data_IF_602614161023
#
_entry.id   IF_602614161023
#
_cell.length_a   1.000
_cell.length_b   1.000
_cell.length_c   1.000
_cell.angle_alpha   90.00
_cell.angle_beta   90.00
_cell.angle_gamma   90.00
#
_symmetry.space_group_name_H-M   'P 1'
#
loop_
_entity.id
_entity.type
_entity.pdbx_description
1 polymer ?
#
# COMPACT_ATOMS: atom_id res chain seq x y z
N UNK A 1 -26.91 -25.78 36.67
CA UNK A 1 -26.35 -24.87 35.66
C UNK A 1 -24.84 -25.32 35.91
N UNK A 2 -24.45 -25.77 34.49
CA UNK A 2 -22.96 -26.00 34.27
C UNK A 2 -22.09 -24.78 34.59
N UNK A 3 -20.88 -25.07 35.44
CA UNK A 3 -19.90 -24.08 35.68
C UNK A 3 -18.95 -23.76 34.47
N UNK A 4 -19.26 -23.22 33.76
CA UNK A 4 -17.96 -22.81 32.52
C UNK A 4 -17.10 -22.15 33.29
N UNK A 5 -15.86 -22.60 33.77
CA UNK A 5 -15.05 -22.48 34.25
C UNK A 5 -14.07 -21.43 32.88
N UNK A 6 -13.08 -20.45 33.95
CA UNK A 6 -12.67 -19.06 33.31
C UNK A 6 -11.57 -20.08 32.29
N UNK A 7 -11.93 -20.42 30.69
CA UNK A 7 -10.78 -20.77 29.92
C UNK A 7 -9.49 -20.17 29.96
N UNK A 8 -9.37 -19.22 30.35
CA UNK A 8 -7.84 -18.30 30.20
C UNK A 8 -6.81 -18.74 31.47
N UNK A 9 -7.82 -19.69 32.32
CA UNK A 9 -6.99 -19.93 33.79
C UNK A 9 -6.52 -22.00 33.16
N UNK A 10 -6.63 -22.09 32.58
CA UNK A 10 -6.60 -23.48 31.88
C UNK A 10 -5.31 -23.74 31.57
N UNK A 11 -4.07 -23.68 31.87
CA UNK A 11 -2.77 -24.41 31.80
C UNK A 11 -3.07 -25.20 30.53
N UNK A 12 -3.62 -25.08 29.73
CA UNK A 12 -3.65 -26.22 28.46
C UNK A 12 -2.02 -26.50 27.49
N UNK A 13 -1.11 -27.34 27.65
CA UNK A 13 -0.06 -28.02 27.10
C UNK A 13 -0.45 -27.28 25.30
N UNK A 14 -1.56 -27.29 24.59
CA UNK A 14 -1.98 -27.45 23.33
C UNK A 14 -1.55 -26.02 22.74
N UNK A 15 -1.20 -25.87 21.43
CA UNK A 15 -0.30 -25.19 20.73
C UNK A 15 -1.33 -24.23 20.13
N UNK A 16 -1.89 -22.97 20.21
CA UNK A 16 -3.12 -22.12 19.33
C UNK A 16 -2.16 -21.72 17.98
N UNK A 17 -1.98 -22.52 16.69
CA UNK A 17 -1.81 -21.73 15.68
C UNK A 17 -2.35 -20.87 14.74
N UNK A 18 -1.67 -19.50 15.31
CA UNK A 18 -2.54 -18.26 14.83
C UNK A 18 -2.96 -18.47 13.27
N UNK A 19 -2.01 -18.39 12.28
CA UNK A 19 -2.16 -18.56 11.27
C UNK A 19 -3.12 -19.89 10.16
N UNK A 20 -2.92 -20.57 11.07
CA UNK A 20 -4.14 -21.93 10.58
C UNK A 20 -5.47 -22.39 11.25
N UNK A 21 -5.21 -21.42 12.14
CA UNK A 21 -6.52 -21.40 13.72
C UNK A 21 -6.87 -23.15 13.78
N UNK A 22 -5.70 -23.72 13.99
CA UNK A 22 -6.29 -25.05 14.46
C UNK A 22 -4.92 -24.85 15.74
N UNK A 23 -5.57 -26.04 17.16
CA UNK A 23 -4.98 -26.57 18.14
C UNK A 23 -3.96 -28.09 17.68
N UNK A 24 -3.06 -27.51 17.93
CA UNK A 24 -2.02 -28.44 17.67
C UNK A 24 -1.16 -29.01 19.08
N UNK A 25 -1.35 -30.85 19.29
CA UNK A 25 -1.38 -31.58 20.02
C UNK A 25 0.36 -31.85 20.36
N UNK A 26 0.48 -31.30 21.60
CA UNK A 26 2.41 -30.82 21.95
C UNK A 26 3.34 -31.98 21.33
N UNK A 27 3.57 -31.77 20.01
CA UNK A 27 4.64 -32.74 19.79
C UNK A 27 5.66 -32.08 19.20
N UNK A 28 6.64 -31.56 20.14
CA UNK A 28 8.26 -30.91 19.86
C UNK A 28 8.27 -29.46 20.74
N UNK A 29 8.42 -29.42 21.94
CA UNK A 29 9.17 -28.59 22.52
C UNK A 29 8.33 -27.84 23.39
N UNK A 30 8.34 -27.79 24.74
CA UNK A 30 7.34 -27.43 25.49
C UNK A 30 7.23 -25.82 25.68
N UNK A 31 6.20 -24.97 25.84
CA UNK A 31 6.63 -23.76 25.45
C UNK A 31 7.14 -23.18 26.71
N UNK A 32 7.07 -23.86 28.02
CA UNK A 32 7.22 -23.43 29.10
C UNK A 32 9.39 -23.38 29.00
N UNK A 33 9.74 -24.03 27.81
CA UNK A 33 11.12 -23.63 27.42
C UNK A 33 11.35 -22.57 26.52
N UNK A 34 10.52 -22.08 25.66
CA UNK A 34 11.14 -20.89 25.09
C UNK A 34 11.00 -19.86 26.12
N UNK A 35 10.05 -19.49 26.99
CA UNK A 35 10.47 -18.48 27.83
C UNK A 35 12.39 -18.51 28.77
N UNK A 36 12.03 -19.95 29.43
CA UNK A 36 13.35 -20.06 29.56
C UNK A 36 14.67 -19.92 28.86
N UNK A 37 14.50 -20.10 27.82
CA UNK A 37 15.34 -20.02 26.73
C UNK A 37 15.40 -18.40 26.47
N UNK A 38 14.43 -17.89 26.53
CA UNK A 38 14.29 -16.59 26.28
C UNK A 38 15.13 -15.64 27.18
N UNK A 39 15.24 -15.57 28.87
CA UNK A 39 15.14 -15.12 29.95
C UNK A 39 16.83 -15.27 29.78
N UNK A 40 17.42 -16.47 29.18
CA UNK A 40 18.94 -17.10 29.29
C UNK A 40 19.07 -16.37 28.52
N UNK A 41 19.29 -16.32 27.24
CA UNK A 41 19.59 -15.18 26.35
C UNK A 41 19.56 -14.01 26.10
N UNK A 42 18.45 -13.19 27.40
CA UNK A 42 18.85 -11.93 27.81
C UNK A 42 19.80 -11.82 28.95
N UNK A 43 19.96 -12.53 29.69
CA UNK A 43 20.92 -13.08 30.27
C UNK A 43 22.02 -12.38 29.85
N UNK A 44 22.82 -13.89 28.60
CA UNK A 44 23.89 -13.61 28.15
C UNK A 44 23.63 -11.63 27.50
N UNK A 45 22.61 -11.39 26.93
CA UNK A 45 23.25 -10.19 26.27
C UNK A 45 23.58 -9.53 27.07
N UNK A 46 23.49 -9.15 28.33
CA UNK A 46 22.97 -7.99 29.03
C UNK A 46 25.09 -7.97 29.21
N UNK A 47 25.26 -9.36 29.88
CA UNK A 47 26.98 -10.15 30.20
C UNK A 47 27.67 -9.14 28.79
N UNK A 48 27.27 -9.88 27.65
CA UNK A 48 28.14 -9.11 26.70
C UNK A 48 28.33 -7.98 26.64
N UNK A 49 26.80 -7.01 26.88
CA UNK A 49 26.78 -5.18 26.76
C UNK A 49 27.75 -4.71 27.78
N UNK A 50 28.35 -5.64 29.29
CA UNK A 50 29.08 -5.10 29.98
C UNK A 50 30.60 -5.39 29.89
N UNK A 51 31.05 -6.41 28.92
CA UNK A 51 32.33 -7.23 28.10
C UNK A 51 32.83 -6.95 27.17
N UNK A 52 32.69 -5.60 26.59
CA UNK A 52 32.96 -5.04 25.61
C UNK A 52 33.08 -5.64 24.42
N UNK A 53 31.76 -6.70 23.83
CA UNK A 53 31.51 -7.23 22.62
C UNK A 53 30.82 -6.24 21.58
N UNK A 54 31.19 -5.80 20.73
CA UNK A 54 30.82 -4.87 19.34
C UNK A 54 29.24 -5.13 19.66
N UNK A 55 28.14 -4.43 19.72
CA UNK A 55 27.06 -4.05 19.86
C UNK A 55 26.20 -4.30 18.52
N UNK A 56 27.08 -4.23 17.55
CA UNK A 56 26.49 -5.42 15.80
C UNK A 56 26.61 -6.54 15.65
N UNK A 57 27.18 -7.39 16.69
CA UNK A 57 27.51 -8.70 16.82
C UNK A 57 25.63 -9.72 16.81
N UNK A 58 25.44 -10.26 15.82
CA UNK A 58 24.22 -10.69 15.63
C UNK A 58 23.92 -11.51 16.46
N UNK A 59 22.51 -11.69 17.49
CA UNK A 59 21.90 -12.78 18.34
C UNK A 59 22.04 -13.73 17.81
N UNK A 60 22.00 -15.30 17.60
CA UNK A 60 22.28 -16.63 16.88
C UNK A 60 19.95 -16.41 17.16
N UNK A 61 20.17 -16.49 16.02
CA UNK A 61 18.31 -16.34 15.78
C UNK A 61 17.95 -17.73 16.15
N UNK A 62 16.59 -18.10 17.12
CA UNK A 62 16.56 -19.24 16.97
C UNK A 62 15.55 -19.65 16.60
N UNK A 63 15.60 -20.62 16.35
CA UNK A 63 14.52 -21.53 15.24
C UNK A 63 13.55 -21.82 15.61
N UNK A 64 12.61 -21.53 16.79
CA UNK A 64 10.71 -21.43 16.67
C UNK A 64 9.88 -21.46 15.80
N UNK A 65 9.65 -22.90 15.50
CA UNK A 65 8.72 -22.84 14.62
C UNK A 65 7.12 -21.70 14.99
N UNK A 66 7.42 -20.91 15.37
CA UNK A 66 6.35 -19.95 15.97
C UNK A 66 5.11 -19.48 15.08
N UNK A 67 6.03 -19.07 13.31
CA UNK A 67 5.49 -18.32 12.12
C UNK A 67 5.83 -19.22 10.96
N UNK A 68 4.72 -19.25 10.04
CA UNK A 68 5.37 -19.87 9.00
C UNK A 68 6.10 -18.72 8.34
N UNK A 69 7.29 -19.48 7.54
CA UNK A 69 7.96 -18.42 6.85
C UNK A 69 6.89 -18.23 5.70
N UNK A 70 6.98 -16.94 5.39
CA UNK A 70 6.25 -16.41 3.97
C UNK A 70 7.42 -17.00 3.27
N UNK A 71 7.04 -16.91 2.09
CA UNK A 71 8.04 -17.22 0.82
C UNK A 71 8.31 -16.42 0.39
N UNK A 72 9.88 -16.24 0.41
CA UNK A 72 10.99 -15.02 -0.24
C UNK A 72 10.12 -14.68 -1.66
N UNK A 73 9.49 -13.57 -1.73
CA UNK A 73 9.28 -13.29 -2.95
C UNK A 73 11.01 -12.73 -3.01
N UNK A 74 10.92 -12.81 -4.50
CA UNK A 74 12.80 -12.57 -5.10
C UNK A 74 12.54 -11.23 -5.50
N UNK A 75 13.88 -10.44 -4.58
CA UNK A 75 14.36 -8.66 -4.97
C UNK A 75 14.07 -8.90 -6.20
N UNK A 76 12.92 -7.91 -6.91
CA UNK A 76 13.20 -7.38 -8.03
C UNK A 76 14.25 -6.36 -8.24
N UNK A 77 15.29 -6.15 -8.24
CA UNK A 77 16.45 -5.15 -8.49
C UNK A 77 15.48 -4.23 -9.57
N UNK A 78 14.65 -3.56 -9.81
CA UNK A 78 14.43 -2.07 -10.72
C UNK A 78 13.24 -1.07 -10.38
N UNK A 79 13.19 -0.57 -9.68
CA UNK A 79 12.17 0.84 -9.06
C UNK A 79 12.08 1.61 -10.32
N UNK A 80 12.70 1.22 -11.70
CA UNK A 80 12.61 1.70 -12.96
C UNK A 80 11.70 0.99 -13.90
N UNK A 81 12.00 0.14 -13.97
CA UNK A 81 11.09 -0.69 -14.54
C UNK A 81 9.72 -1.15 -14.33
N UNK A 82 9.84 -1.35 -12.60
CA UNK A 82 8.17 -0.97 -12.15
C UNK A 82 7.55 -0.24 -12.50
N UNK A 83 7.74 1.31 -12.72
CA UNK A 83 7.38 2.61 -12.84
C UNK A 83 7.00 2.37 -14.41
N UNK A 84 7.84 2.34 -15.29
CA UNK A 84 7.51 2.11 -16.20
C UNK A 84 6.12 1.12 -17.15
N UNK A 85 6.81 -0.06 -15.87
CA UNK A 85 5.26 -1.05 -16.83
C UNK A 85 4.07 -0.82 -16.07
N UNK A 86 3.90 0.32 -14.83
CA UNK A 86 2.31 1.09 -13.95
C UNK A 86 2.45 1.42 -15.15
N UNK A 87 2.92 2.61 -15.77
CA UNK A 87 2.45 3.58 -16.27
C UNK A 87 1.79 2.83 -18.23
N UNK A 88 2.59 1.77 -18.35
CA UNK A 88 2.07 1.03 -19.26
C UNK A 88 1.05 0.26 -19.20
N UNK A 89 0.55 -0.08 -17.99
CA UNK A 89 -0.62 -1.16 -17.68
C UNK A 89 -1.70 -0.32 -17.85
N UNK A 90 -1.25 0.96 -17.23
CA UNK A 90 -2.71 2.17 -17.18
C UNK A 90 -2.86 2.32 -18.30
N UNK A 91 -2.12 2.89 -18.98
CA UNK A 91 -2.22 3.21 -20.77
C UNK A 91 -2.82 1.74 -21.48
N UNK A 92 -2.58 0.80 -21.17
CA UNK A 92 -3.29 -0.01 -21.60
C UNK A 92 -4.89 -0.66 -21.28
N UNK A 93 -4.83 -0.48 -19.72
CA UNK A 93 -6.38 -0.62 -19.31
C UNK A 93 -6.93 0.54 -19.53
N UNK A 94 -6.80 1.63 -19.84
CA UNK A 94 -7.63 3.21 -20.29
C UNK A 94 -7.75 2.87 -21.97
N UNK A 95 -6.56 2.35 -22.53
CA UNK A 95 -6.80 2.73 -24.07
C UNK A 95 -7.98 1.35 -25.07
N UNK A 96 -7.40 0.16 -24.30
CA UNK A 96 -8.01 -1.16 -24.52
C UNK A 96 -9.37 -1.86 -24.38
N UNK A 97 -9.20 -1.58 -23.01
CA UNK A 97 -10.06 -2.34 -22.31
C UNK A 97 -11.79 -1.52 -21.51
N UNK A 98 -11.34 0.04 -22.15
CA UNK A 98 -12.45 0.96 -21.53
C UNK A 98 -12.81 0.72 -19.97
N UNK A 99 -12.63 0.69 -19.12
CA UNK A 99 -12.54 0.20 -17.80
C UNK A 99 -13.27 1.28 -17.13
N UNK A 100 -14.16 0.90 -15.78
CA UNK A 100 -14.82 2.54 -15.31
C UNK A 100 -13.64 3.06 -14.40
N UNK A 101 -13.42 4.09 -14.43
CA UNK A 101 -12.60 5.01 -13.63
C UNK A 101 -12.33 4.41 -12.08
N UNK A 102 -13.15 3.44 -11.85
CA UNK A 102 -12.96 3.56 -10.17
C UNK A 102 -11.82 1.94 -10.28
N UNK A 103 -11.54 1.07 -11.05
CA UNK A 103 -10.79 -0.28 -11.27
C UNK A 103 -9.57 0.54 -11.81
N UNK A 104 -8.96 1.44 -12.29
CA UNK A 104 -7.82 2.08 -12.99
C UNK A 104 -6.80 2.19 -11.20
N UNK A 105 -5.71 1.84 -11.39
CA UNK A 105 -4.67 2.22 -10.07
C UNK A 105 -4.82 3.81 -10.55
N UNK A 106 -3.97 4.02 -9.28
CA UNK A 106 -4.23 5.60 -8.89
C UNK A 106 -2.53 5.92 -9.72
N UNK A 107 -2.65 7.14 -10.11
CA UNK A 107 -0.86 7.79 -11.13
C UNK A 107 -0.30 7.33 -9.89
N UNK A 108 0.80 7.41 -10.01
CA UNK A 108 1.90 7.97 -8.71
C UNK A 108 1.63 9.31 -8.21
N UNK A 109 1.48 10.42 -9.29
CA UNK A 109 1.27 11.82 -8.60
C UNK A 109 -0.20 11.69 -7.54
N UNK A 110 -0.94 10.87 -7.72
CA UNK A 110 -2.31 10.67 -7.23
C UNK A 110 -2.12 9.78 -5.83
N UNK A 111 -1.31 8.97 -6.01
CA UNK A 111 -0.63 7.94 -4.42
C UNK A 111 -0.13 8.73 -3.86
N UNK A 112 0.77 9.97 -4.16
CA UNK A 112 1.27 11.04 -3.79
C UNK A 112 0.72 11.83 -2.51
N UNK A 113 -0.21 12.29 -3.23
CA UNK A 113 -0.95 13.22 -2.26
C UNK A 113 -1.89 12.68 -1.71
N UNK A 114 -2.33 11.45 -1.85
CA UNK A 114 -2.90 10.38 -0.83
C UNK A 114 -2.01 9.89 0.13
N UNK A 115 -1.03 9.48 -0.06
CA UNK A 115 -0.12 9.30 1.15
C UNK A 115 -0.01 10.48 2.11
N UNK A 116 0.38 11.53 1.02
CA UNK A 116 0.12 12.47 2.27
C UNK A 116 -0.65 13.09 3.60
N UNK A 117 -1.76 13.16 2.42
CA UNK A 117 -3.12 13.68 3.60
C UNK A 117 -3.49 12.11 4.54
N UNK A 118 -2.90 11.00 4.19
CA UNK A 118 -3.01 9.96 4.81
C UNK A 118 -2.23 9.99 5.91
N UNK A 119 -0.85 10.64 5.92
CA UNK A 119 0.34 10.71 7.00
C UNK A 119 -0.66 11.75 7.71
N UNK A 120 -0.92 13.04 7.20
CA UNK A 120 -1.42 14.13 8.18
C UNK A 120 -2.62 13.87 9.17
N UNK A 121 -3.25 13.16 8.65
CA UNK A 121 -4.49 12.49 9.16
C UNK A 121 -4.05 11.21 10.08
N UNK A 122 -3.74 10.69 10.27
CA UNK A 122 -3.15 9.76 10.97
C UNK A 122 -2.18 9.81 12.33
N UNK A 123 -1.30 10.48 11.74
CA UNK A 123 0.33 11.08 12.18
C UNK A 123 0.21 12.43 12.92
N UNK A 124 -0.79 13.80 12.35
CA UNK A 124 -0.55 14.91 12.57
C UNK A 124 -1.82 15.11 13.63
N UNK A 125 -3.19 15.04 13.08
CA UNK A 125 -4.50 15.33 13.84
C UNK A 125 -4.81 14.04 14.76
N UNK A 126 -4.63 12.07 13.86
CA UNK A 126 -4.97 11.41 15.34
C UNK A 126 -3.81 11.06 16.21
N UNK A 127 -2.43 10.92 15.66
CA UNK A 127 -1.04 10.98 17.00
C UNK A 127 -1.02 11.81 17.80
N UNK A 128 -1.92 12.98 17.54
CA UNK A 128 -1.66 14.06 19.03
C UNK A 128 -2.98 14.15 19.53
N UNK A 129 -3.55 13.04 19.48
CA UNK A 129 -5.62 13.24 19.86
C UNK A 129 -5.51 13.44 21.53
N UNK A 130 -4.49 13.34 22.30
CA UNK A 130 -4.36 13.45 23.73
C UNK A 130 -3.46 14.86 24.59
N UNK A 131 -2.76 15.29 23.41
CA UNK A 131 -2.32 16.63 23.38
C UNK A 131 -3.47 17.97 23.35
N UNK A 132 -3.35 18.45 24.59
CA UNK A 132 -4.35 19.83 25.13
C UNK A 132 -4.34 20.99 23.66
N UNK A 133 -3.18 21.20 23.17
CA UNK A 133 -2.84 22.37 22.59
C UNK A 133 -2.25 21.44 21.18
N UNK A 134 -2.64 21.03 19.85
CA UNK A 134 -2.28 20.65 19.15
C UNK A 134 -1.90 21.44 18.07
N UNK A 135 -0.46 21.05 17.90
CA UNK A 135 0.22 21.92 17.26
C UNK A 135 0.72 21.22 15.41
N UNK A 136 -0.96 21.89 14.81
CA UNK A 136 -0.86 21.07 13.23
C UNK A 136 -0.04 21.89 12.64
N UNK A 137 0.42 20.84 11.02
CA UNK A 137 1.12 21.84 10.14
C UNK A 137 0.45 22.49 9.33
N UNK A 138 0.07 23.04 8.11
CA UNK A 138 -0.65 23.89 7.19
C UNK A 138 -0.66 22.38 6.29
N UNK A 139 -2.40 22.21 6.14
CA UNK A 139 -3.08 21.14 5.39
C UNK A 139 -2.38 21.44 3.92
N UNK A 140 -1.94 22.60 3.42
CA UNK A 140 -1.91 22.53 2.21
C UNK A 140 -0.08 22.12 1.30
N UNK A 141 0.29 21.75 2.58
CA UNK A 141 1.60 20.74 2.39
C UNK A 141 1.86 19.49 2.68
N UNK A 142 0.57 19.17 3.08
CA UNK A 142 -0.25 17.80 3.16
C UNK A 142 -1.11 17.41 1.85
N UNK A 143 -1.54 18.03 1.02
CA UNK A 143 -2.15 17.69 0.22
C UNK A 143 -3.62 18.03 -0.30
N UNK A 144 -4.16 18.77 0.67
CA UNK A 144 -4.96 19.89 0.48
C UNK A 144 -4.37 20.97 -0.17
N UNK A 145 -5.97 21.61 -0.95
CA UNK A 145 -6.28 22.84 -1.83
C UNK A 145 -6.81 23.58 -1.16
N UNK A 146 -7.25 25.18 -0.92
CA UNK A 146 -8.12 25.75 -0.05
C UNK A 146 -9.03 26.19 -1.77
N UNK A 147 -10.38 25.59 -1.34
CA UNK A 147 -11.43 26.24 -2.68
C UNK A 147 -11.24 27.99 -2.50
N UNK A 148 -11.20 28.12 -4.04
CA UNK A 148 -11.05 29.50 -3.86
C UNK A 148 -12.66 30.57 -3.77
N UNK A 149 -13.52 29.90 -3.25
CA UNK A 149 -14.95 30.26 -2.64
C UNK A 149 -15.05 30.79 -1.34
N UNK A 150 -14.73 29.85 -0.72
CA UNK A 150 -15.77 29.52 0.96
C UNK A 150 -13.77 29.02 1.70
N UNK A 151 -12.81 29.79 0.73
CA UNK A 151 -11.69 28.89 2.02
C UNK A 151 -11.22 27.49 2.53
N UNK A 152 -12.53 26.71 2.27
CA UNK A 152 -12.68 25.48 2.58
C UNK A 152 -10.90 24.44 2.27
N UNK A 153 -10.62 23.93 2.90
CA UNK A 153 -9.34 22.24 2.33
C UNK A 153 -10.20 21.56 1.41
N UNK A 154 -10.06 21.32 0.66
CA UNK A 154 -10.24 20.01 -0.21
C UNK A 154 -9.44 19.05 -0.54
N UNK A 155 -9.63 17.69 -0.96
CA UNK A 155 -8.66 16.69 -1.01
C UNK A 155 -7.90 17.28 -2.91
N UNK A 156 -6.04 17.90 -2.20
CA UNK A 156 -5.89 18.05 -3.84
C UNK A 156 -5.52 16.12 -4.38
N UNK A 157 -6.29 16.09 -5.57
CA UNK A 157 -6.36 14.80 -5.96
C UNK A 157 -4.73 14.23 -6.71
N UNK A 158 -4.75 15.15 -7.47
CA UNK A 158 -3.32 15.28 -8.41
C UNK A 158 -2.65 16.62 -8.69
N UNK A 159 -1.47 16.06 -9.15
CA UNK A 159 -0.78 17.55 -9.48
C UNK A 159 -0.82 17.37 -11.35
N UNK A 160 -1.00 16.13 -11.78
CA UNK A 160 -1.29 15.69 -12.98
C UNK A 160 -2.50 17.00 -13.80
N UNK A 161 -2.26 17.23 -14.80
CA UNK A 161 -3.23 17.88 -15.37
C UNK A 161 -4.42 16.41 -16.06
N UNK A 162 -5.39 17.21 -16.18
CA UNK A 162 -6.87 15.87 -16.44
C UNK A 162 -6.33 15.19 -18.11
N UNK A 163 -6.12 14.13 -18.07
CA UNK A 163 -5.59 13.02 -19.31
C UNK A 163 -6.38 13.76 -20.32
N UNK A 164 -7.72 14.11 -20.73
CA UNK A 164 -8.33 14.65 -21.28
C UNK A 164 -7.99 16.00 -22.15
N UNK A 165 -7.05 17.09 -21.08
CA UNK A 165 -6.51 17.61 -21.79
C UNK A 165 -4.95 17.70 -22.44
N UNK A 166 -4.20 16.68 -22.08
CA UNK A 166 -2.88 16.61 -22.59
C UNK A 166 -3.35 15.39 -23.53
N UNK A 167 -4.39 14.26 -23.71
CA UNK A 167 -3.66 13.37 -24.45
C UNK A 167 -5.11 13.70 -25.74
N UNK A 168 -4.85 14.77 -26.71
CA UNK A 168 -5.26 14.57 -27.99
C UNK A 168 -5.80 13.24 -28.79
N UNK A 169 -4.43 12.30 -28.71
CA UNK A 169 -4.90 10.68 -28.95
C UNK A 169 -6.20 9.88 -28.63
N UNK A 170 -6.89 10.44 -27.41
CA UNK A 170 -7.69 9.66 -26.82
C UNK A 170 -8.77 10.06 -27.51
N UNK A 171 -9.26 11.27 -28.90
CA UNK A 171 -10.17 11.56 -29.81
C UNK A 171 -10.18 10.15 -30.67
N UNK A 172 -11.17 9.41 -30.52
CA UNK A 172 -11.53 8.80 -31.34
C UNK A 172 -12.99 8.94 -32.31
N UNK A 173 -12.89 8.37 -33.60
CA UNK A 173 -14.02 8.51 -34.62
C UNK A 173 -15.04 7.26 -34.89
N UNK A 174 -16.26 7.34 -34.86
CA UNK A 174 -16.74 6.41 -35.17
C UNK A 174 -17.29 6.32 -36.64
N UNK A 175 -16.23 7.04 -37.47
CA UNK A 175 -16.83 6.91 -38.92
C UNK A 175 -17.24 5.77 -39.90
N UNK A 176 -18.46 5.63 -40.30
CA UNK A 176 -18.88 4.50 -41.13
C UNK A 176 -18.48 4.26 -42.57
N UNK A 177 -17.86 5.95 -43.13
CA UNK A 177 -17.03 6.05 -44.63
C UNK A 177 -16.09 6.82 -44.41
N UNK A 178 -15.32 7.61 -45.55
CA UNK A 178 -14.04 8.52 -45.17
C UNK A 178 -13.79 9.34 -44.28
N UNK A 179 -12.82 9.94 -43.25
CA UNK A 179 -12.77 10.59 -42.20
C UNK A 179 -12.19 11.87 -42.85
N UNK A 180 -13.13 12.35 -43.12
CA UNK A 180 -13.65 13.91 -44.03
C UNK A 180 -14.46 15.07 -43.29
N UNK A 181 -14.13 16.19 -43.07
CA UNK A 181 -15.25 16.94 -42.91
C UNK A 181 -16.01 17.09 -41.42
N UNK A 182 -17.09 15.80 -41.47
CA UNK A 182 -18.27 15.68 -40.21
C UNK A 182 -16.86 14.60 -39.35
N UNK A 183 -15.85 14.36 -39.46
CA UNK A 183 -14.96 13.02 -38.62
C UNK A 183 -14.65 14.25 -37.30
N UNK A 184 -14.77 13.35 -36.18
CA UNK A 184 -14.07 14.33 -34.95
C UNK A 184 -12.59 14.29 -35.00
N UNK A 185 -12.28 13.33 -35.64
CA UNK A 185 -10.58 13.37 -35.43
C UNK A 185 -10.11 14.37 -36.45
N UNK A 186 -11.01 14.65 -37.66
CA UNK A 186 -10.61 15.45 -38.70
C UNK A 186 -10.65 16.91 -38.44
N UNK A 187 -12.04 17.26 -37.24
CA UNK A 187 -11.85 18.35 -37.50
C UNK A 187 -10.97 18.98 -35.93
N UNK A 188 -10.48 18.33 -35.35
CA UNK A 188 -9.71 18.33 -34.56
C UNK A 188 -8.33 18.53 -35.24
N UNK A 189 -7.74 18.42 -36.12
CA UNK A 189 -6.84 18.08 -36.98
C UNK A 189 -5.85 16.74 -36.39
N UNK A 190 -6.03 16.13 -36.23
CA UNK A 190 -6.04 14.32 -35.77
C UNK A 190 -6.27 13.84 -37.02
N UNK A 191 -4.79 12.93 -36.67
CA UNK A 191 -4.95 11.83 -37.95
C UNK A 191 -6.02 10.83 -37.64
N UNK A 192 -6.18 9.93 -37.90
CA UNK A 192 -7.36 8.59 -37.24
C UNK A 192 -6.74 7.43 -36.45
N UNK A 193 -6.29 6.76 -35.11
CA UNK A 193 -5.86 6.48 -34.69
C UNK A 193 -6.19 4.80 -34.56
N UNK A 194 -5.23 4.01 -34.02
CA UNK A 194 -6.46 2.63 -33.83
C UNK A 194 -7.27 2.50 -32.76
N UNK A 195 -7.61 3.35 -32.08
CA UNK A 195 -8.44 3.76 -31.40
C UNK A 195 -9.91 4.21 -32.19
N UNK A 196 -9.78 4.33 -33.35
CA UNK A 196 -10.95 5.08 -34.29
C UNK A 196 -11.39 3.08 -34.58
N UNK A 197 -13.05 3.16 -34.54
CA UNK A 197 -13.91 2.52 -35.40
C UNK A 197 -14.06 2.85 -36.45
N UNK A 198 -12.98 4.03 -37.21
CA UNK A 198 -12.95 3.95 -38.68
C UNK A 198 -12.56 3.05 -39.58
N UNK A 199 -12.90 2.27 -41.15
CA UNK A 199 -12.26 1.92 -41.37
C UNK A 199 -11.12 2.27 -42.35
N UNK A 200 -10.45 3.56 -41.95
CA UNK A 200 -9.64 4.25 -42.66
C UNK A 200 -7.63 3.86 -42.05
#
# INVERSE_FOLDING_TARGET
MNDYGNPFLEDSEDIYKIDSKDIVQAGTGKLSQIKQFGCNQYADFRNRMQNTASIYEPIKKNKFLLFSRQPKKSSCETKSKLDLARENLQLELFARKQRQYDTIPPTRAALLEHTKRATYQGGHVWGQAVIHDQHLPSPGDWGWVKENKDGMWIPHWTQLAAIAASCQELHKCGCKKTCSGRCKCYKAGLTCTTLCSCSC
#
